data_IF_124595778400
#
_entry.id   IF_124595778400
#
_cell.length_a   1.000
_cell.length_b   1.000
_cell.length_c   1.000
_cell.angle_alpha   90.00
_cell.angle_beta   90.00
_cell.angle_gamma   90.00
#
_symmetry.space_group_name_H-M   'P 1'
#
loop_
_entity.id
_entity.type
_entity.pdbx_description
1 polymer ?
#
# COMPACT_ATOMS: atom_id res chain seq x y z
N UNK A 1 -33.38 -12.68 15.72
CA UNK A 1 -34.11 -11.70 16.45
C UNK A 1 -35.31 -11.07 15.90
N UNK A 2 -35.34 -10.56 14.91
CA UNK A 2 -36.28 -10.42 14.18
C UNK A 2 -37.09 -11.58 13.36
N UNK A 3 -36.26 -12.79 12.95
CA UNK A 3 -37.10 -13.32 11.98
C UNK A 3 -37.12 -14.97 12.69
N UNK A 4 -36.37 -15.05 13.78
CA UNK A 4 -36.01 -16.31 14.86
C UNK A 4 -35.60 -17.43 13.75
N UNK A 5 -35.21 -17.04 12.33
CA UNK A 5 -34.46 -18.59 11.79
C UNK A 5 -32.87 -18.43 12.22
N UNK A 6 -32.38 -19.58 11.75
CA UNK A 6 -31.15 -19.97 12.28
C UNK A 6 -30.14 -19.11 11.33
N UNK A 7 -29.43 -18.43 11.85
CA UNK A 7 -28.10 -17.16 11.25
C UNK A 7 -27.66 -17.95 9.51
N UNK A 8 -27.65 -17.12 8.66
CA UNK A 8 -27.21 -17.91 7.86
C UNK A 8 -25.87 -17.32 6.93
N UNK A 9 -25.43 -16.21 8.96
CA UNK A 9 -24.03 -15.70 8.32
C UNK A 9 -23.29 -15.79 9.83
N UNK A 10 -22.31 -16.01 9.64
CA UNK A 10 -21.35 -15.85 11.07
C UNK A 10 -20.60 -14.39 10.84
N UNK A 11 -20.56 -13.55 11.97
CA UNK A 11 -20.08 -12.41 11.77
C UNK A 11 -18.63 -12.73 13.06
N UNK A 12 -17.11 -12.20 12.44
CA UNK A 12 -16.62 -11.71 13.56
C UNK A 12 -16.04 -10.15 13.79
N UNK A 13 -15.91 -9.88 14.94
CA UNK A 13 -14.92 -8.60 15.15
C UNK A 13 -13.94 -8.82 14.64
N UNK A 14 -13.04 -8.04 13.82
CA UNK A 14 -11.77 -7.53 13.42
C UNK A 14 -10.78 -6.85 14.46
N UNK A 15 -11.81 -6.37 15.70
CA UNK A 15 -11.06 -5.45 16.77
C UNK A 15 -11.55 -5.77 17.93
N UNK A 16 -11.12 -5.38 19.45
CA UNK A 16 -11.89 -5.73 20.13
C UNK A 16 -13.20 -4.51 20.49
N UNK A 17 -14.10 -5.76 20.18
CA UNK A 17 -15.74 -4.77 20.31
C UNK A 17 -16.58 -5.34 21.35
N UNK A 18 -16.96 -4.33 21.97
CA UNK A 18 -18.23 -4.67 22.91
C UNK A 18 -19.38 -5.34 22.02
N UNK A 19 -20.00 -6.54 22.78
CA UNK A 19 -21.51 -6.64 22.35
C UNK A 19 -22.90 -6.21 23.18
N UNK A 20 -23.22 -5.68 22.23
CA UNK A 20 -24.57 -5.13 22.66
C UNK A 20 -25.78 -5.68 22.30
N UNK A 21 -26.53 -6.74 23.29
CA UNK A 21 -27.60 -7.69 23.19
C UNK A 21 -28.67 -6.16 23.31
N UNK A 22 -29.83 -6.77 22.10
CA UNK A 22 -30.80 -5.48 22.59
C UNK A 22 -32.20 -6.05 22.48
N UNK A 23 -32.81 -6.37 23.80
CA UNK A 23 -33.73 -6.98 23.64
C UNK A 23 -35.30 -6.66 23.00
N UNK A 24 -35.48 -7.66 22.49
CA UNK A 24 -37.11 -7.67 22.04
C UNK A 24 -38.23 -6.54 22.02
N UNK A 25 -38.78 -6.69 23.32
CA UNK A 25 -39.24 -5.61 24.04
C UNK A 25 -38.68 -3.98 23.90
N UNK A 26 -37.22 -3.91 24.08
CA UNK A 26 -36.78 -2.56 23.63
C UNK A 26 -36.64 -2.67 22.57
N UNK A 27 -36.60 -2.74 21.45
CA UNK A 27 -36.72 -2.70 20.03
C UNK A 27 -38.02 -2.22 19.48
N UNK A 28 -38.99 -3.20 19.94
CA UNK A 28 -40.00 -2.62 20.13
C UNK A 28 -40.75 -1.09 20.44
N UNK A 29 -40.56 -1.14 21.74
CA UNK A 29 -39.93 -0.02 22.15
C UNK A 29 -40.20 1.68 21.25
N UNK A 30 -38.50 0.97 20.77
CA UNK A 30 -37.58 2.20 20.02
C UNK A 30 -38.37 2.16 19.06
N UNK A 31 -39.10 1.25 18.16
CA UNK A 31 -39.83 1.33 17.12
C UNK A 31 -41.22 2.30 17.33
N UNK A 32 -41.70 1.91 17.94
CA UNK A 32 -42.99 2.95 18.46
C UNK A 32 -42.93 3.99 18.95
N UNK A 33 -42.09 4.76 19.67
CA UNK A 33 -40.94 6.22 19.71
C UNK A 33 -40.68 6.65 18.63
N UNK A 34 -39.32 5.86 17.72
CA UNK A 34 -38.74 6.83 16.85
C UNK A 34 -39.08 6.43 15.49
N UNK A 35 -40.05 5.73 14.66
CA UNK A 35 -40.35 5.50 13.62
C UNK A 35 -39.41 5.45 12.43
N UNK A 36 -39.03 6.86 12.93
CA UNK A 36 -38.47 7.17 11.38
C UNK A 36 -36.31 6.51 11.34
N UNK A 37 -35.65 6.37 12.66
CA UNK A 37 -34.75 5.65 12.90
C UNK A 37 -35.20 4.10 12.60
N UNK A 38 -35.96 3.66 12.75
CA UNK A 38 -36.61 2.37 12.72
C UNK A 38 -36.35 1.94 10.97
N UNK A 39 -37.07 3.09 10.44
CA UNK A 39 -37.20 2.97 8.78
C UNK A 39 -35.44 2.86 8.27
N UNK A 40 -34.71 3.96 8.98
CA UNK A 40 -33.56 4.21 8.72
C UNK A 40 -32.74 2.89 8.59
N UNK A 41 -32.55 2.22 9.59
CA UNK A 41 -32.23 0.62 10.31
C UNK A 41 -32.47 -0.72 9.62
N UNK A 42 -33.60 -0.33 8.54
CA UNK A 42 -34.17 -1.55 8.17
C UNK A 42 -33.62 -1.22 6.66
N UNK A 43 -33.19 -0.13 5.90
CA UNK A 43 -33.07 0.51 4.63
C UNK A 43 -31.61 -0.09 4.78
N UNK A 44 -30.72 0.32 5.73
CA UNK A 44 -29.27 0.01 6.21
C UNK A 44 -28.86 -1.49 6.10
N UNK A 45 -29.54 -2.36 6.84
CA UNK A 45 -29.69 -3.49 7.17
C UNK A 45 -29.74 -4.29 5.32
N UNK A 46 -31.07 -3.93 4.94
CA UNK A 46 -31.22 -4.14 3.52
C UNK A 46 -30.34 -3.78 2.74
N UNK A 47 -29.90 -2.44 2.25
CA UNK A 47 -28.41 -2.54 1.85
C UNK A 47 -27.51 -3.23 1.57
N UNK A 48 -27.14 -3.89 3.34
CA UNK A 48 -26.23 -4.39 3.25
C UNK A 48 -26.17 -6.30 3.05
N UNK A 49 -27.82 -6.71 2.75
CA UNK A 49 -28.63 -7.90 2.82
C UNK A 49 -28.29 -8.09 1.10
N UNK A 50 -28.67 -6.79 0.28
CA UNK A 50 -28.85 -6.72 -1.39
C UNK A 50 -27.56 -6.57 -1.79
N UNK A 51 -26.20 -6.32 -1.19
CA UNK A 51 -25.16 -6.01 -1.66
C UNK A 51 -23.91 -6.88 -1.76
N UNK A 52 -24.65 -7.73 -0.03
CA UNK A 52 -23.95 -9.13 -0.47
C UNK A 52 -24.57 -10.24 -0.77
N UNK A 53 -25.72 -9.94 -1.90
CA UNK A 53 -26.60 -10.98 -2.73
C UNK A 53 -26.24 -10.47 -4.18
N UNK A 54 -25.41 -9.25 -4.61
CA UNK A 54 -25.42 -8.58 -6.05
C UNK A 54 -24.03 -9.02 -6.65
N UNK A 55 -23.05 -9.79 -5.67
CA UNK A 55 -22.08 -10.58 -6.21
C UNK A 55 -22.38 -11.56 -6.56
N UNK A 56 -22.66 -11.97 -7.45
CA UNK A 56 -22.27 -13.59 -8.05
C UNK A 56 -20.72 -13.87 -8.33
N UNK A 57 -20.17 -14.77 -8.34
CA UNK A 57 -19.27 -15.41 -7.88
C UNK A 57 -18.43 -15.36 -9.79
N UNK A 58 -17.75 -13.98 -9.46
CA UNK A 58 -16.49 -14.10 -10.91
C UNK A 58 -15.05 -14.02 -9.90
N UNK A 59 -14.37 -14.55 -10.34
CA UNK A 59 -13.36 -14.90 -9.76
C UNK A 59 -12.87 -14.31 -8.21
N UNK A 60 -11.91 -15.35 -7.84
CA UNK A 60 -12.11 -16.23 -6.31
C UNK A 60 -10.31 -15.51 -6.30
N UNK A 61 -9.97 -14.85 -7.24
CA UNK A 61 -8.63 -14.08 -7.23
C UNK A 61 -8.56 -12.47 -7.40
N UNK A 62 -8.21 -11.91 -6.21
CA UNK A 62 -7.64 -10.39 -6.81
C UNK A 62 -8.68 -10.02 -5.45
N UNK A 63 -8.32 -9.66 -4.02
CA UNK A 63 -8.53 -9.14 -2.48
C UNK A 63 -9.07 -7.54 -3.85
N UNK A 64 -10.03 -6.79 -4.09
CA UNK A 64 -10.59 -5.94 -5.01
C UNK A 64 -10.71 -5.20 -3.27
N UNK A 65 -9.51 -4.94 -3.20
CA UNK A 65 -9.41 -3.38 -2.17
C UNK A 65 -10.89 -2.52 -2.07
N UNK A 66 -11.38 -2.43 -1.05
CA UNK A 66 -12.66 -1.37 -1.37
C UNK A 66 -12.19 -0.38 -1.39
N UNK A 67 -12.39 0.72 -2.25
CA UNK A 67 -12.49 2.10 -3.06
C UNK A 67 -12.61 2.77 -1.60
N UNK A 68 -11.85 3.25 -0.84
CA UNK A 68 -12.03 4.28 0.07
C UNK A 68 -12.35 3.76 1.77
N UNK A 69 -11.22 2.88 1.92
CA UNK A 69 -10.75 2.57 3.78
C UNK A 69 -9.85 3.74 4.20
N UNK A 70 -10.45 4.88 4.74
CA UNK A 70 -9.69 5.70 5.74
C UNK A 70 -9.16 4.82 7.03
N UNK A 71 -7.75 4.70 7.12
CA UNK A 71 -7.26 3.89 8.73
C UNK A 71 -7.82 4.78 9.25
N UNK A 72 -8.68 4.41 10.12
CA UNK A 72 -8.85 5.51 11.76
C UNK A 72 -7.50 5.14 12.20
N UNK A 73 -7.43 4.01 12.33
CA UNK A 73 -6.11 3.63 13.57
C UNK A 73 -5.00 2.51 13.02
N UNK A 74 -3.52 3.05 13.92
CA UNK A 74 -2.79 2.46 12.49
C UNK A 74 -1.45 2.23 13.61
N UNK A 75 -1.47 0.53 13.89
CA UNK A 75 -0.28 0.49 14.56
C UNK A 75 1.04 0.00 13.61
N UNK A 76 2.66 0.46 14.69
CA UNK A 76 3.24 0.79 14.10
C UNK A 76 4.08 -0.16 14.83
N UNK A 77 4.97 -2.01 14.09
CA UNK A 77 5.62 -2.79 14.48
C UNK A 77 6.78 -2.60 13.83
N UNK A 78 8.39 -2.76 14.73
CA UNK A 78 9.27 -3.20 14.23
C UNK A 78 9.41 -4.55 13.88
N UNK A 79 10.43 -4.43 12.79
CA UNK A 79 10.83 -6.02 13.12
C UNK A 79 11.73 -6.91 13.99
N UNK A 80 12.84 -5.91 13.86
CA UNK A 80 14.13 -5.73 14.97
C UNK A 80 14.38 -4.50 15.54
N UNK A 81 15.16 -4.44 16.66
CA UNK A 81 15.85 -3.34 17.50
C UNK A 81 16.50 -2.22 17.23
N UNK A 82 16.48 -2.81 16.10
CA UNK A 82 17.66 -1.68 14.85
C UNK A 82 16.77 -0.79 14.52
N UNK A 83 15.54 -0.82 13.95
CA UNK A 83 14.59 -0.10 13.50
C UNK A 83 14.31 1.19 14.24
N UNK A 84 14.54 2.04 13.91
CA UNK A 84 14.50 3.60 14.63
C UNK A 84 13.08 3.92 14.53
N UNK A 85 12.62 3.06 15.82
CA UNK A 85 10.68 2.77 15.50
C UNK A 85 10.18 4.20 15.93
N UNK A 86 10.80 4.93 16.73
CA UNK A 86 10.32 6.69 17.45
C UNK A 86 10.10 7.71 15.98
N UNK A 87 11.52 7.74 15.32
CA UNK A 87 11.89 8.16 14.22
C UNK A 87 11.04 8.31 13.80
N UNK A 88 10.70 7.11 13.15
CA UNK A 88 9.99 6.76 11.88
C UNK A 88 8.37 7.05 12.19
N UNK A 89 8.17 6.69 13.47
CA UNK A 89 6.70 7.62 13.73
C UNK A 89 6.64 8.70 13.82
N UNK A 90 7.50 9.59 14.13
CA UNK A 90 7.22 10.99 13.98
C UNK A 90 7.18 11.62 12.90
N UNK A 91 8.01 11.06 11.76
CA UNK A 91 8.08 11.46 10.85
C UNK A 91 6.72 11.42 9.59
N UNK A 92 6.76 9.80 9.92
CA UNK A 92 4.89 9.70 9.47
C UNK A 92 3.50 10.66 10.20
N UNK A 93 3.74 10.77 11.47
CA UNK A 93 2.79 11.80 12.42
C UNK A 93 3.26 13.04 12.01
N UNK A 94 3.99 13.75 11.65
CA UNK A 94 4.57 15.38 11.13
C UNK A 94 3.65 15.27 9.66
N UNK A 95 4.11 13.97 8.58
CA UNK A 95 3.11 14.32 7.41
C UNK A 95 1.70 14.35 7.90
N UNK A 96 1.18 13.41 8.45
CA UNK A 96 -0.05 12.81 8.10
C UNK A 96 -0.45 14.51 9.33
N UNK A 97 -0.04 15.19 9.96
CA UNK A 97 -0.41 16.15 10.45
C UNK A 97 -0.55 17.16 9.25
N UNK A 98 -0.24 17.02 8.25
CA UNK A 98 -0.04 18.13 7.02
C UNK A 98 -0.54 17.89 5.80
N UNK A 99 -1.13 16.29 5.68
CA UNK A 99 -2.02 16.00 4.30
C UNK A 99 -3.67 16.50 4.77
N UNK A 100 -3.69 16.49 6.36
CA UNK A 100 -5.08 17.48 6.70
C UNK A 100 -5.12 18.41 6.37
N UNK A 101 -4.48 18.98 6.02
CA UNK A 101 -4.51 21.11 5.75
C UNK A 101 -4.48 20.71 4.48
N UNK A 102 -3.76 20.37 3.51
CA UNK A 102 -4.04 20.31 2.12
C UNK A 102 -4.98 20.64 1.54
N UNK A 103 -6.21 19.82 1.73
CA UNK A 103 -7.61 18.94 1.29
C UNK A 103 -8.35 20.09 1.18
N UNK A 104 -8.61 21.35 1.78
CA UNK A 104 -8.93 22.41 2.32
C UNK A 104 -9.59 23.50 1.24
N UNK A 105 -8.71 23.87 0.11
CA UNK A 105 -8.81 25.17 -0.70
C UNK A 105 -9.78 25.01 -1.84
N UNK A 106 -10.29 24.43 -2.32
CA UNK A 106 -11.60 24.24 -3.57
C UNK A 106 -12.43 23.49 -3.20
N UNK A 107 -12.67 21.94 -2.18
CA UNK A 107 -13.75 21.36 -1.95
C UNK A 107 -14.70 22.03 -0.80
N UNK A 108 -15.84 22.06 -0.90
CA UNK A 108 -17.19 22.40 -0.18
C UNK A 108 -16.88 21.31 1.38
N UNK A 109 -16.62 21.79 2.15
CA UNK A 109 -16.29 21.45 3.40
C UNK A 109 -16.40 19.82 3.75
N UNK A 110 -15.25 19.19 3.33
CA UNK A 110 -14.70 18.60 4.26
C UNK A 110 -13.86 18.62 5.40
N UNK A 111 -14.41 18.82 6.64
CA UNK A 111 -13.65 19.10 7.63
C UNK A 111 -13.09 17.23 7.89
N UNK A 112 -12.13 16.38 7.48
CA UNK A 112 -12.15 15.19 7.26
C UNK A 112 -11.62 14.24 7.62
N UNK A 113 -10.43 14.96 8.49
CA UNK A 113 -9.25 14.31 9.30
C UNK A 113 -9.27 15.15 10.63
N UNK A 114 -9.76 14.98 11.58
CA UNK A 114 -9.50 15.09 12.94
C UNK A 114 -7.72 14.96 13.31
N UNK A 115 -7.41 15.87 13.98
CA UNK A 115 -6.28 15.71 14.60
C UNK A 115 -5.16 14.41 14.61
N UNK A 116 -4.18 14.28 14.01
CA UNK A 116 -3.31 13.42 14.46
C UNK A 116 -2.92 12.72 15.73
N UNK A 117 -2.76 11.78 16.72
CA UNK A 117 -2.82 11.83 17.63
C UNK A 117 -1.86 10.35 17.64
N UNK A 118 -0.29 10.41 18.38
CA UNK A 118 -0.24 9.32 18.38
C UNK A 118 0.48 9.28 19.98
N UNK A 119 -0.23 7.69 19.62
CA UNK A 119 0.13 6.98 21.41
C UNK A 119 1.43 5.83 22.17
N UNK A 120 1.68 5.96 22.95
CA UNK A 120 3.22 5.25 23.24
C UNK A 120 2.21 4.59 24.38
N UNK A 121 3.19 3.79 25.30
CA UNK A 121 3.19 3.05 26.17
C UNK A 121 3.08 4.09 27.35
N UNK A 122 4.29 4.57 27.72
CA UNK A 122 4.35 5.69 28.31
C UNK A 122 3.61 7.11 28.43
N UNK A 123 3.05 7.49 27.23
CA UNK A 123 1.54 8.27 27.26
C UNK A 123 0.66 8.00 27.62
N UNK A 124 0.10 6.95 27.63
CA UNK A 124 -0.87 6.07 28.35
C UNK A 124 -0.81 5.58 29.93
N UNK A 125 0.42 5.80 30.17
CA UNK A 125 1.07 5.44 31.28
C UNK A 125 0.80 6.83 32.42
N UNK A 126 1.01 7.86 31.26
CA UNK A 126 0.75 9.24 31.69
C UNK A 126 -0.76 9.83 32.63
N UNK A 127 -0.94 9.62 31.08
CA UNK A 127 -3.11 10.08 31.38
C UNK A 127 -3.65 9.34 31.84
N UNK A 128 -3.37 7.94 32.32
CA UNK A 128 -4.57 7.09 33.17
C UNK A 128 -3.90 6.23 34.12
N UNK A 129 -2.72 6.40 34.48
CA UNK A 129 -2.02 5.92 35.16
C UNK A 129 -1.07 4.70 34.76
N UNK A 130 -0.15 4.39 35.93
CA UNK A 130 0.64 2.99 35.78
C UNK A 130 -0.38 1.79 35.78
N UNK A 131 -0.90 1.42 36.22
CA UNK A 131 -1.40 0.07 36.40
C UNK A 131 -2.48 0.08 34.93
N UNK A 132 -2.62 0.99 34.07
CA UNK A 132 -3.79 0.90 33.09
C UNK A 132 -3.54 -0.38 32.36
N UNK A 133 -2.14 -0.94 32.11
CA UNK A 133 -2.45 -2.03 31.42
C UNK A 133 -2.32 -3.14 31.70
N UNK A 134 -3.29 -3.69 33.32
CA UNK A 134 -3.49 -4.47 33.77
C UNK A 134 -4.86 -5.13 33.56
N UNK A 135 -5.06 -6.39 33.53
CA UNK A 135 -6.31 -6.73 33.04
C UNK A 135 -7.78 -5.86 33.31
N UNK A 136 -7.74 -5.95 34.63
CA UNK A 136 -8.14 -5.36 35.48
C UNK A 136 -9.22 -3.89 34.82
N UNK A 137 -8.37 -3.09 34.39
CA UNK A 137 -8.50 -2.10 33.73
C UNK A 137 -9.06 -1.79 32.36
N UNK A 138 -9.22 -2.93 31.35
CA UNK A 138 -8.84 -3.13 30.04
C UNK A 138 -10.51 -2.24 29.52
N UNK A 139 -11.57 -2.70 30.70
CA UNK A 139 -12.72 -1.48 29.92
C UNK A 139 -12.46 -0.23 29.99
N UNK A 140 -11.81 -0.17 31.17
CA UNK A 140 -11.51 1.72 31.44
C UNK A 140 -10.30 2.18 29.60
N UNK A 141 -9.44 1.27 29.82
CA UNK A 141 -8.38 1.18 28.36
C UNK A 141 -8.88 1.69 27.27
N UNK A 142 -10.23 0.51 27.14
CA UNK A 142 -10.52 0.35 25.83
C UNK A 142 -11.45 1.46 25.14
N UNK A 143 -12.50 2.03 26.52
CA UNK A 143 -13.28 3.35 26.05
C UNK A 143 -12.65 4.53 25.92
N UNK A 144 -11.51 4.72 26.58
CA UNK A 144 -10.87 6.01 26.51
C UNK A 144 -10.25 5.96 25.36
N UNK A 145 -9.73 4.78 24.79
CA UNK A 145 -9.00 4.87 23.15
C UNK A 145 -9.89 4.77 22.04
N UNK A 146 -11.26 4.92 22.61
CA UNK A 146 -12.79 4.66 21.51
C UNK A 146 -12.74 6.54 21.45
N UNK A 147 -12.69 6.71 22.90
CA UNK A 147 -12.94 8.54 22.98
C UNK A 147 -11.96 9.27 21.71
N UNK A 148 -10.57 8.65 22.16
CA UNK A 148 -9.34 9.41 21.20
C UNK A 148 -9.65 8.94 19.56
N UNK A 149 -10.09 7.73 19.31
CA UNK A 149 -10.43 7.21 17.80
C UNK A 149 -11.64 8.15 17.45
N UNK A 150 -12.31 8.40 17.88
CA UNK A 150 -13.50 9.41 17.85
C UNK A 150 -13.34 10.54 17.76
N UNK A 151 -12.42 11.52 18.92
CA UNK A 151 -12.02 12.84 18.64
C UNK A 151 -10.98 13.16 17.29
N UNK A 152 -10.26 12.26 16.90
CA UNK A 152 -8.83 12.53 15.87
C UNK A 152 -9.21 10.84 14.57
N UNK A 153 -8.61 12.18 13.31
CA UNK A 153 -8.61 11.45 12.17
C UNK A 153 -8.26 10.09 11.70
N UNK A 154 -6.71 10.20 12.69
CA UNK A 154 -6.09 8.92 12.84
C UNK A 154 -5.36 8.68 13.93
N UNK A 155 -5.65 7.70 14.44
CA UNK A 155 -4.30 7.17 15.65
C UNK A 155 -3.49 6.31 15.81
N UNK A 156 -2.14 6.57 15.65
CA UNK A 156 -0.89 6.37 15.62
C UNK A 156 -0.52 5.61 16.95
N UNK A 157 -0.76 3.86 17.00
CA UNK A 157 -0.32 3.17 17.86
C UNK A 157 1.17 2.66 18.16
N UNK A 158 1.96 3.64 18.64
CA UNK A 158 3.32 2.88 18.66
C UNK A 158 3.70 1.66 19.43
N UNK A 159 4.34 0.51 19.17
CA UNK A 159 4.26 -0.40 19.91
C UNK A 159 5.83 0.02 20.20
N UNK A 160 5.95 -1.05 21.38
CA UNK A 160 7.11 -1.23 22.23
C UNK A 160 8.09 -2.21 21.20
N UNK A 161 9.38 -2.35 21.46
CA UNK A 161 10.40 -3.02 20.39
C UNK A 161 10.11 -4.90 21.21
N UNK A 162 9.10 -4.94 22.54
CA UNK A 162 9.17 -6.25 22.80
C UNK A 162 7.19 -6.78 22.95
N UNK A 163 6.94 -7.47 23.09
CA UNK A 163 5.47 -7.73 22.87
C UNK A 163 4.90 -7.40 24.41
N UNK A 164 4.52 -5.97 24.85
CA UNK A 164 4.11 -6.13 25.85
C UNK A 164 2.60 -6.04 25.80
N UNK A 165 2.26 -6.02 27.14
CA UNK A 165 0.59 -5.69 27.11
C UNK A 165 0.06 -4.64 25.95
N UNK A 166 0.64 -3.71 25.99
CA UNK A 166 0.42 -2.68 24.96
C UNK A 166 0.85 -2.93 23.48
N UNK A 167 2.32 -3.61 23.41
CA UNK A 167 1.76 -3.97 22.11
C UNK A 167 0.59 -4.95 21.30
N UNK A 168 0.77 -5.95 22.46
CA UNK A 168 -0.81 -6.46 22.24
C UNK A 168 -1.79 -5.88 22.05
N UNK A 169 -2.07 -4.61 22.66
CA UNK A 169 -3.35 -3.91 22.57
C UNK A 169 -3.28 -3.34 21.33
N UNK A 170 -2.22 -2.66 20.52
CA UNK A 170 -2.04 -2.03 19.34
C UNK A 170 -2.24 -3.03 18.49
N UNK A 171 -1.62 -4.37 18.50
CA UNK A 171 -1.97 -4.70 17.33
C UNK A 171 -3.86 -5.51 17.09
N UNK A 172 -4.01 -5.89 18.15
CA UNK A 172 -5.59 -6.28 18.42
C UNK A 172 -6.65 -4.82 18.40
N UNK A 173 -6.52 -3.54 18.13
CA UNK A 173 -7.05 -2.34 17.78
C UNK A 173 -6.96 -1.77 16.20
N UNK A 174 -5.89 -1.98 16.26
CA UNK A 174 -5.57 -1.07 14.75
C UNK A 174 -6.21 -1.63 13.82
N UNK A 175 -6.87 -1.22 12.94
CA UNK A 175 -7.49 -0.97 11.57
C UNK A 175 -6.07 -1.81 10.46
N UNK A 176 -4.96 -0.89 10.62
CA UNK A 176 -3.75 -1.43 9.83
C UNK A 176 -2.30 -1.50 10.51
N UNK A 177 -1.23 -2.50 10.35
CA UNK A 177 -0.70 -2.60 10.95
C UNK A 177 0.46 -2.44 9.89
N UNK A 178 1.48 -1.27 9.96
CA UNK A 178 2.05 -0.99 9.36
C UNK A 178 3.65 -1.78 9.89
N UNK A 179 4.12 -2.99 9.16
CA UNK A 179 5.57 -3.53 9.94
C UNK A 179 7.03 -3.35 9.15
N UNK A 180 7.60 -1.92 10.15
CA UNK A 180 8.48 -1.82 9.88
C UNK A 180 10.02 -2.67 9.82
N UNK A 181 10.43 -2.88 8.78
CA UNK A 181 11.85 -3.13 8.56
C UNK A 181 12.96 -2.28 7.95
N UNK A 182 13.91 -2.71 8.01
CA UNK A 182 15.31 -2.35 7.25
C UNK A 182 15.70 -2.94 5.98
N UNK A 183 15.75 -2.30 4.69
CA UNK A 183 16.05 -2.93 3.62
C UNK A 183 17.00 -3.50 3.74
N UNK A 184 18.00 -2.80 4.30
CA UNK A 184 19.70 -2.97 3.94
C UNK A 184 19.65 -4.95 5.28
N UNK A 185 18.81 -5.19 5.94
CA UNK A 185 18.97 -6.39 6.55
C UNK A 185 18.12 -7.79 5.98
N UNK A 186 18.51 -8.91 6.52
CA UNK A 186 18.11 -10.13 5.50
C UNK A 186 16.65 -10.54 6.41
N UNK A 187 15.50 -10.57 4.94
CA UNK A 187 14.03 -10.98 5.23
C UNK A 187 13.89 -11.60 6.22
N UNK A 188 14.19 -11.88 7.43
CA UNK A 188 13.75 -12.59 8.55
C UNK A 188 12.26 -12.41 9.43
N UNK A 189 11.57 -13.07 10.06
CA UNK A 189 10.32 -13.22 10.47
C UNK A 189 11.09 -12.51 11.90
N UNK A 190 10.30 -11.20 12.47
CA UNK A 190 10.43 -10.74 13.83
C UNK A 190 10.10 -11.46 14.77
N UNK A 191 10.19 -11.29 15.95
CA UNK A 191 9.91 -12.13 17.71
C UNK A 191 7.96 -11.57 17.50
N UNK A 192 8.04 -10.32 17.62
CA UNK A 192 6.66 -9.64 17.34
C UNK A 192 5.56 -10.11 16.25
N UNK A 193 6.25 -9.93 15.13
CA UNK A 193 5.82 -10.44 13.63
C UNK A 193 4.98 -11.96 14.26
N UNK A 194 5.55 -12.59 14.82
CA UNK A 194 5.13 -14.33 14.47
C UNK A 194 3.68 -14.25 15.36
N UNK A 195 3.17 -13.62 16.36
CA UNK A 195 2.26 -13.08 17.04
C UNK A 195 1.22 -12.11 16.30
N UNK A 196 2.09 -11.35 15.76
CA UNK A 196 0.51 -10.43 14.81
C UNK A 196 -0.04 -11.53 13.61
N UNK A 197 0.89 -12.61 13.31
CA UNK A 197 0.10 -13.15 12.05
C UNK A 197 -1.00 -13.93 13.33
N UNK A 198 -0.45 -14.31 14.69
CA UNK A 198 -2.02 -14.96 15.35
C UNK A 198 -3.02 -14.29 15.51
N UNK A 199 -2.29 -12.95 16.06
CA UNK A 199 -3.46 -12.00 16.87
C UNK A 199 -4.64 -11.06 16.07
N UNK A 200 -4.16 -11.08 15.29
CA UNK A 200 -4.48 -9.92 14.78
C UNK A 200 -4.86 -10.31 12.61
N UNK A 201 -5.44 -11.82 12.75
CA UNK A 201 -5.35 -12.54 11.21
C UNK A 201 -6.50 -11.84 10.35
N UNK A 202 -7.52 -10.85 10.16
CA UNK A 202 -7.92 -10.52 9.19
C UNK A 202 -7.90 -9.04 9.56
N UNK A 203 -6.65 -8.63 10.37
CA UNK A 203 -6.29 -6.90 10.23
C UNK A 203 -5.53 -7.01 8.89
N UNK A 204 -5.65 -5.68 8.36
CA UNK A 204 -4.40 -4.86 7.28
C UNK A 204 -3.41 -5.49 7.66
N UNK A 205 -2.58 -6.07 7.25
CA UNK A 205 -0.68 -5.67 7.31
C UNK A 205 -0.34 -5.19 6.21
N UNK A 206 0.74 -4.09 6.28
CA UNK A 206 1.62 -3.75 5.29
C UNK A 206 2.92 -3.35 5.57
N UNK A 207 3.20 -3.91 4.45
CA UNK A 207 5.64 -4.25 5.33
C UNK A 207 5.83 -2.51 4.71
N UNK A 208 6.58 -1.83 5.34
CA UNK A 208 7.59 -0.93 5.21
C UNK A 208 9.05 -1.20 5.35
N UNK A 209 9.83 -0.86 4.09
CA UNK A 209 10.78 -1.64 4.07
C UNK A 209 11.66 0.15 4.17
N UNK A 210 12.52 0.35 4.95
CA UNK A 210 12.95 1.78 5.36
C UNK A 210 14.95 1.55 4.15
N UNK A 211 14.86 2.38 3.65
CA UNK A 211 16.18 2.98 2.95
C UNK A 211 16.63 3.91 3.50
N UNK A 212 18.03 4.02 3.69
CA UNK A 212 19.03 5.14 3.95
C UNK A 212 19.32 6.08 3.34
N UNK A 213 19.58 7.37 3.47
CA UNK A 213 19.33 8.22 2.27
C UNK A 213 21.03 8.01 1.54
N UNK A 214 20.76 7.74 0.15
CA UNK A 214 21.70 7.68 -0.42
C UNK A 214 21.84 6.43 -0.71
N UNK A 215 20.97 5.56 -0.14
CA UNK A 215 21.71 4.02 -0.83
C UNK A 215 21.03 3.81 -2.48
N UNK A 216 21.34 2.61 -2.47
CA UNK A 216 21.45 1.93 -3.72
C UNK A 216 19.42 1.93 -4.06
N UNK A 217 19.40 1.40 -5.14
CA UNK A 217 17.53 1.19 -5.49
C UNK A 217 16.81 -0.08 -5.06
N UNK A 218 15.85 -0.04 -4.27
CA UNK A 218 15.44 -1.36 -3.89
C UNK A 218 15.21 -2.59 -4.66
N UNK A 219 16.42 -3.69 -3.52
CA UNK A 219 16.26 -4.75 -4.39
C UNK A 219 15.70 -5.83 -3.70
N UNK A 220 15.28 -7.36 -3.82
CA UNK A 220 15.41 -8.32 -2.80
C UNK A 220 14.06 -8.10 -2.42
N UNK A 221 13.13 -7.37 -2.64
CA UNK A 221 11.54 -7.43 -2.00
C UNK A 221 10.67 -8.66 -1.96
N UNK A 222 11.14 -9.60 -3.52
CA UNK A 222 10.57 -10.85 -3.46
C UNK A 222 10.54 -11.61 -2.04
N UNK A 223 12.33 -11.75 -1.71
CA UNK A 223 12.30 -12.78 -0.49
C UNK A 223 12.01 -12.15 0.78
N UNK A 224 11.33 -10.64 0.83
CA UNK A 224 10.61 -10.02 1.95
C UNK A 224 8.85 -10.61 2.15
N UNK A 225 8.45 -10.69 0.84
CA UNK A 225 6.96 -10.71 0.40
C UNK A 225 7.04 -12.58 0.85
N UNK A 226 8.09 -13.02 0.48
CA UNK A 226 7.93 -14.46 0.51
C UNK A 226 7.51 -15.41 1.85
N UNK A 227 8.54 -14.69 3.08
CA UNK A 227 8.44 -15.24 3.95
C UNK A 227 7.00 -14.42 4.50
N UNK A 228 6.27 -13.50 4.09
CA UNK A 228 5.56 -12.71 4.66
C UNK A 228 3.87 -13.04 3.82
N UNK A 229 3.51 -13.78 3.33
CA UNK A 229 2.26 -14.47 2.69
C UNK A 229 1.16 -13.64 2.61
N UNK A 230 0.70 -13.06 3.98
CA UNK A 230 -0.22 -12.44 4.32
C UNK A 230 -0.12 -11.23 4.87
N UNK A 231 1.14 -10.64 4.09
CA UNK A 231 1.07 -8.84 3.87
C UNK A 231 0.48 -8.43 2.64
N UNK A 232 -0.83 -7.34 2.94
CA UNK A 232 -1.28 -7.16 1.60
C UNK A 232 -0.54 -6.06 0.80
N UNK A 233 -0.08 -5.64 0.89
CA UNK A 233 0.97 -4.61 0.58
C UNK A 233 2.33 -3.90 0.98
N UNK A 234 3.43 -3.42 -0.22
CA UNK A 234 4.78 -3.25 0.63
C UNK A 234 5.21 -1.94 0.15
N UNK A 235 5.54 -1.26 1.13
CA UNK A 235 6.02 0.74 0.83
C UNK A 235 7.58 0.33 1.13
N UNK A 236 8.62 0.92 -0.14
CA UNK A 236 9.88 1.30 0.00
C UNK A 236 9.77 2.68 0.94
N UNK A 237 10.36 3.44 1.54
CA UNK A 237 10.69 4.50 2.33
C UNK A 237 12.24 5.09 2.08
N UNK A 238 12.46 5.96 1.79
CA UNK A 238 14.00 6.19 1.75
C UNK A 238 13.85 7.65 2.99
N UNK A 239 14.45 7.01 3.31
CA UNK A 239 14.84 8.06 4.94
C UNK A 239 15.54 9.41 5.23
N UNK A 240 15.63 10.20 5.50
CA UNK A 240 16.15 11.14 5.89
C UNK A 240 17.42 11.02 6.87
N UNK A 241 18.69 11.22 6.88
CA UNK A 241 19.44 10.85 7.91
C UNK A 241 19.68 10.76 9.31
N UNK A 242 18.73 11.77 9.86
CA UNK A 242 18.93 12.14 10.92
C UNK A 242 17.40 11.15 11.86
N UNK A 243 17.33 10.57 10.92
CA UNK A 243 16.72 9.47 11.29
C UNK A 243 17.49 8.04 11.91
N UNK A 244 18.30 7.60 11.58
CA UNK A 244 19.40 6.95 12.18
C UNK A 244 20.62 7.73 13.03
N UNK A 245 20.15 8.81 13.46
CA UNK A 245 21.68 9.21 14.34
C UNK A 245 21.05 8.70 15.61
N UNK A 246 22.22 8.02 16.34
CA UNK A 246 22.20 7.36 17.63
C UNK A 246 22.07 8.88 18.76
N UNK A 247 20.52 8.71 19.02
CA UNK A 247 20.93 9.50 20.56
C UNK A 247 19.93 8.90 21.54
N UNK A 248 20.13 9.86 22.29
CA UNK A 248 18.94 9.26 23.46
C UNK A 248 17.18 9.35 22.96
N UNK A 249 16.44 8.67 23.70
CA UNK A 249 15.57 9.07 23.35
C UNK A 249 14.44 10.19 24.32
N UNK A 250 15.25 11.29 24.82
CA UNK A 250 15.36 12.65 24.87
C UNK A 250 15.18 13.29 24.11
N UNK A 251 16.30 13.33 23.60
CA UNK A 251 17.48 13.88 22.39
C UNK A 251 16.50 13.53 20.91
N UNK A 252 16.28 12.19 21.19
CA UNK A 252 15.19 12.17 19.68
C UNK A 252 14.16 13.00 19.39
N UNK A 253 12.98 13.08 20.55
CA UNK A 253 11.69 13.82 21.42
C UNK A 253 12.18 15.47 20.93
N UNK A 254 13.41 15.85 21.43
CA UNK A 254 13.53 17.20 21.37
C UNK A 254 13.87 17.53 19.71
N UNK A 255 14.74 16.51 19.15
CA UNK A 255 15.01 16.97 17.80
C UNK A 255 13.67 17.25 17.04
N UNK A 256 12.47 16.44 16.93
CA UNK A 256 11.52 15.82 16.31
C UNK A 256 10.58 16.50 16.80
N UNK A 257 10.58 17.68 18.32
CA UNK A 257 10.01 18.88 18.11
C UNK A 257 9.83 19.85 17.87
N UNK A 258 11.56 19.98 16.95
CA UNK A 258 11.84 20.90 16.37
C UNK A 258 11.30 20.78 14.68
N UNK A 259 11.39 19.68 14.63
CA UNK A 259 11.06 19.09 13.20
C UNK A 259 9.96 19.40 12.76
N UNK A 260 8.70 19.07 13.31
CA UNK A 260 7.48 19.26 13.71
C UNK A 260 6.93 20.60 13.31
N UNK A 261 8.20 21.75 14.04
CA UNK A 261 7.35 23.48 13.34
C UNK A 261 7.67 23.65 11.88
N UNK A 262 8.38 22.80 11.24
CA UNK A 262 8.49 23.07 9.74
C UNK A 262 7.75 22.14 8.75
N UNK A 263 8.00 23.03 7.75
CA UNK A 263 6.70 22.16 6.53
C UNK A 263 6.92 20.99 6.02
N UNK A 264 6.29 20.25 6.20
CA UNK A 264 6.85 18.58 5.57
C UNK A 264 6.81 18.68 3.94
N UNK A 265 7.91 18.29 3.27
CA UNK A 265 7.69 18.04 1.88
C UNK A 265 6.85 17.21 1.33
N UNK A 266 6.14 17.65 0.48
CA UNK A 266 5.31 17.10 -0.26
C UNK A 266 5.68 15.93 -0.58
N UNK A 267 6.74 15.74 -1.62
CA UNK A 267 6.95 14.69 -2.90
C UNK A 267 7.92 13.90 -1.40
N UNK A 268 8.19 13.87 -0.08
CA UNK A 268 8.61 12.66 0.57
C UNK A 268 7.59 11.86 0.72
N UNK A 269 8.98 10.35 0.62
CA UNK A 269 8.10 8.91 1.11
C UNK A 269 6.90 9.09 1.94
N UNK A 270 7.67 9.84 3.66
CA UNK A 270 6.28 9.78 4.56
C UNK A 270 5.27 10.21 4.19
N UNK A 271 5.52 11.65 3.11
CA UNK A 271 4.23 12.06 2.71
C UNK A 271 3.35 11.22 2.00
N UNK A 272 3.88 10.74 0.98
CA UNK A 272 3.07 9.34 0.15
C UNK A 272 2.50 8.24 1.05
N UNK A 273 3.21 8.02 2.42
CA UNK A 273 2.62 6.97 2.67
C UNK A 273 1.43 7.71 4.19
N UNK A 274 1.48 8.44 4.27
CA UNK A 274 0.68 9.58 4.95
C UNK A 274 -0.82 10.07 3.95
N UNK A 275 -0.66 9.94 2.33
CA UNK A 275 -1.88 9.98 1.87
C UNK A 275 -1.98 8.63 1.72
N UNK A 276 -1.27 7.87 1.96
CA UNK A 276 -1.92 6.16 1.45
C UNK A 276 -2.97 5.91 2.69
N UNK A 277 -2.30 6.06 4.25
CA UNK A 277 -3.10 5.89 4.67
C UNK A 277 -4.56 6.54 5.15
N UNK A 278 -4.27 7.97 5.10
CA UNK A 278 -5.50 8.66 4.59
C UNK A 278 -6.60 8.83 3.42
N UNK A 279 -6.19 8.00 2.61
CA UNK A 279 -6.81 7.48 1.42
C UNK A 279 -7.39 8.74 0.90
N UNK A 280 -5.91 9.31 0.70
CA UNK A 280 -5.91 11.01 0.07
C UNK A 280 -4.47 10.51 -1.27
N UNK A 281 -3.91 9.21 -1.83
CA UNK A 281 -3.04 9.12 -2.76
C UNK A 281 -3.46 9.61 -3.98
N UNK A 282 -2.54 9.74 -4.79
CA UNK A 282 -2.28 10.20 -6.10
C UNK A 282 -1.75 9.36 -7.26
N UNK A 283 -2.56 8.85 -8.04
CA UNK A 283 -2.55 8.02 -9.05
C UNK A 283 -2.09 8.71 -9.94
N UNK A 284 -1.31 8.08 -10.91
CA UNK A 284 -0.45 8.72 -12.61
C UNK A 284 -1.00 7.76 -13.36
N UNK A 285 -1.96 7.80 -14.69
CA UNK A 285 -1.57 6.37 -15.25
C UNK A 285 -1.01 6.96 -17.01
N UNK A 286 -0.74 6.33 -17.59
CA UNK A 286 -0.23 6.89 -18.60
C UNK A 286 -0.61 5.78 -19.77
N UNK A 287 -1.43 6.47 -20.95
CA UNK A 287 -1.84 5.59 -22.17
C UNK A 287 -0.52 5.43 -22.89
N UNK A 288 -0.83 4.23 -23.71
CA UNK A 288 0.12 4.18 -24.95
C UNK A 288 0.25 4.62 -25.98
N UNK A 289 1.22 5.16 -26.85
CA UNK A 289 1.32 5.85 -28.38
C UNK A 289 2.57 6.20 -28.73
N UNK A 290 3.55 4.26 -28.76
CA UNK A 290 4.39 4.61 -29.37
C UNK A 290 5.75 5.74 -29.70
N UNK A 291 6.24 6.59 -30.21
CA UNK A 291 7.33 7.22 -30.70
C UNK A 291 6.77 8.45 -29.78
N UNK A 292 5.39 8.74 -30.06
CA UNK A 292 5.28 10.03 -29.03
C UNK A 292 5.36 9.93 -26.91
N UNK A 293 5.64 8.80 -26.77
CA UNK A 293 5.94 9.02 -25.29
C UNK A 293 6.82 9.46 -24.49
N UNK A 294 8.14 9.71 -25.15
CA UNK A 294 8.67 10.87 -24.64
C UNK A 294 8.09 11.97 -23.70
N UNK A 295 6.64 12.16 -24.47
CA UNK A 295 6.23 13.45 -23.99
C UNK A 295 5.60 13.00 -22.23
N UNK A 296 5.52 11.64 -21.70
CA UNK A 296 5.43 11.49 -20.50
C UNK A 296 6.35 11.92 -19.90
N UNK A 297 7.75 12.01 -20.33
CA UNK A 297 8.88 12.52 -19.09
C UNK A 297 8.76 13.83 -18.92
N UNK A 298 8.31 14.92 -20.09
CA UNK A 298 8.38 16.39 -19.84
C UNK A 298 7.08 16.42 -18.92
N UNK A 299 5.54 15.76 -19.10
CA UNK A 299 4.24 15.77 -18.17
C UNK A 299 4.82 15.57 -17.11
N UNK A 300 5.42 14.27 -16.40
CA UNK A 300 5.85 13.92 -15.44
C UNK A 300 6.74 15.10 -14.29
N UNK A 301 7.48 16.22 -15.78
CA UNK A 301 8.36 17.26 -14.54
C UNK A 301 7.29 18.08 -14.64
N UNK A 302 6.21 18.39 -15.19
CA UNK A 302 5.27 19.57 -15.19
C UNK A 302 4.39 19.41 -14.15
N UNK A 303 4.07 17.93 -13.66
CA UNK A 303 2.98 18.01 -12.47
C UNK A 303 3.80 17.87 -11.29
N UNK A 304 5.07 17.53 -11.33
CA UNK A 304 5.66 17.93 -10.31
C UNK A 304 5.84 19.44 -9.85
N UNK A 305 6.47 20.02 -11.03
CA UNK A 305 6.78 21.51 -10.73
C UNK A 305 4.92 22.02 -10.38
N UNK A 306 3.85 21.72 -10.90
CA UNK A 306 2.84 21.79 -10.06
C UNK A 306 2.64 21.72 -8.67
N UNK A 307 3.74 20.73 -8.06
CA UNK A 307 3.75 20.31 -6.72
C UNK A 307 2.27 19.18 -6.32
N UNK A 308 2.00 18.45 -7.99
CA UNK A 308 1.24 17.38 -7.41
C UNK A 308 2.50 16.08 -7.07
N UNK A 309 1.45 15.28 -6.55
CA UNK A 309 2.61 14.08 -5.81
C UNK A 309 2.13 12.98 -6.92
N UNK A 310 2.71 12.30 -6.72
CA UNK A 310 2.50 10.85 -7.67
C UNK A 310 3.16 9.67 -6.77
N UNK A 311 1.71 8.81 -6.09
CA UNK A 311 1.95 8.16 -5.14
C UNK A 311 2.24 6.62 -5.69
N UNK A 312 1.59 6.64 -6.87
CA UNK A 312 1.44 4.96 -7.68
C UNK A 312 1.21 5.46 -9.01
N UNK A 313 1.85 4.42 -10.18
CA UNK A 313 1.80 4.44 -11.52
C UNK A 313 0.67 3.41 -12.25
N UNK A 314 0.38 3.65 -13.52
CA UNK A 314 -0.24 2.66 -14.00
C UNK A 314 0.15 2.96 -15.39
N UNK A 315 0.67 1.79 -16.42
CA UNK A 315 0.42 2.11 -17.90
C UNK A 315 0.62 0.98 -18.80
N UNK A 316 0.10 1.50 -20.17
CA UNK A 316 0.25 0.74 -21.08
C UNK A 316 1.29 0.71 -21.83
N UNK A 317 1.79 -0.38 -22.56
CA UNK A 317 2.23 0.09 -24.17
C UNK A 317 4.09 0.90 -23.58
N UNK A 318 3.87 2.09 -24.15
CA UNK A 318 4.91 3.22 -23.73
C UNK A 318 4.72 3.83 -22.69
N UNK A 319 3.47 4.11 -22.17
CA UNK A 319 3.40 4.59 -21.17
C UNK A 319 3.77 3.83 -19.71
N UNK A 320 3.98 2.31 -20.17
CA UNK A 320 4.15 1.27 -19.27
C UNK A 320 5.45 1.26 -19.06
N UNK A 321 6.60 1.57 -20.07
CA UNK A 321 8.16 1.50 -19.78
C UNK A 321 7.97 3.34 -19.36
N UNK A 322 7.53 4.39 -19.53
CA UNK A 322 7.75 5.66 -18.51
C UNK A 322 7.81 5.67 -17.64
N UNK A 323 6.35 4.91 -17.55
CA UNK A 323 6.06 5.03 -16.19
C UNK A 323 6.55 4.23 -14.82
N UNK A 324 7.33 2.82 -15.40
CA UNK A 324 8.20 2.01 -14.67
C UNK A 324 9.75 2.47 -14.74
N UNK A 325 10.10 3.51 -15.25
CA UNK A 325 11.63 4.29 -15.80
C UNK A 325 11.21 5.31 -13.95
N UNK A 326 10.10 6.20 -14.16
CA UNK A 326 9.76 6.76 -13.37
C UNK A 326 10.00 6.36 -11.91
N UNK A 327 9.24 5.02 -11.65
CA UNK A 327 9.11 4.30 -10.49
C UNK A 327 10.32 3.74 -9.73
N UNK A 328 11.52 3.63 -10.79
CA UNK A 328 12.80 2.76 -10.85
C UNK A 328 13.82 3.50 -10.30
N UNK A 329 13.64 5.14 -10.82
CA UNK A 329 14.87 6.30 -10.40
C UNK A 329 13.92 7.30 -9.54
N UNK A 330 13.02 7.57 -9.17
CA UNK A 330 12.20 8.80 -8.53
C UNK A 330 13.06 9.91 -9.03
N UNK A 331 13.84 10.37 -9.64
CA UNK A 331 14.55 11.47 -10.29
C UNK A 331 14.34 12.06 -11.55
N UNK A 332 14.08 12.76 -11.83
CA UNK A 332 13.31 13.51 -13.14
C UNK A 332 14.28 13.46 -13.94
N UNK A 333 15.92 13.89 -13.52
CA UNK A 333 17.27 14.44 -14.53
C UNK A 333 17.38 12.68 -14.78
N UNK A 334 17.78 12.01 -13.87
CA UNK A 334 18.26 10.45 -14.17
C UNK A 334 16.85 9.61 -15.25
N UNK A 335 15.81 9.87 -15.58
CA UNK A 335 14.74 9.61 -15.97
C UNK A 335 14.83 9.98 -17.35
N UNK A 336 15.38 11.27 -17.32
CA UNK A 336 15.28 12.03 -19.04
C UNK A 336 16.29 11.27 -19.52
N UNK A 337 17.75 11.56 -18.70
CA UNK A 337 18.99 10.60 -19.35
C UNK A 337 18.42 9.32 -19.59
N UNK A 338 17.76 8.83 -18.73
CA UNK A 338 17.93 6.95 -19.77
C UNK A 338 16.56 7.10 -20.61
N UNK A 339 15.23 7.86 -20.47
CA UNK A 339 14.57 7.97 -21.03
C UNK A 339 15.18 8.38 -22.90
N UNK A 340 16.15 9.28 -23.00
CA UNK A 340 16.91 9.88 -23.95
C UNK A 340 17.40 8.83 -24.53
N UNK A 341 18.15 8.04 -23.50
CA UNK A 341 19.62 6.69 -24.45
C UNK A 341 18.22 5.98 -25.17
N UNK A 342 17.17 5.58 -24.50
CA UNK A 342 16.58 4.67 -25.00
C UNK A 342 15.84 4.87 -25.93
N UNK A 343 15.34 5.67 -26.08
CA UNK A 343 14.73 6.84 -27.50
C UNK A 343 15.48 6.67 -28.96
N UNK A 344 17.28 7.23 -28.26
CA UNK A 344 17.89 7.32 -29.04
C UNK A 344 18.38 5.57 -29.37
N UNK A 345 18.46 4.87 -29.44
CA UNK A 345 18.90 3.42 -29.25
C UNK A 345 17.33 3.09 -30.50
N UNK A 346 16.23 3.03 -30.15
CA UNK A 346 15.01 2.73 -30.50
C UNK A 346 14.80 3.88 -31.48
N UNK A 347 15.15 4.70 -31.96
CA UNK A 347 15.38 5.67 -33.09
C UNK A 347 16.16 5.21 -34.23
N UNK A 348 17.27 4.56 -34.08
CA UNK A 348 18.32 3.82 -34.64
C UNK A 348 17.59 2.58 -35.40
N UNK A 349 16.54 1.63 -34.78
CA UNK A 349 16.31 0.83 -35.39
C UNK A 349 15.16 1.00 -35.86
N UNK A 350 14.26 2.24 -36.01
CA UNK A 350 13.85 2.93 -36.98
C UNK A 350 14.39 3.35 -38.27
N UNK A 351 15.48 3.40 -38.88
CA UNK A 351 15.87 3.27 -40.02
C UNK A 351 16.70 2.02 -40.34
N UNK A 352 16.45 0.64 -39.17
CA UNK A 352 16.66 -0.58 -39.63
C UNK A 352 15.31 -1.39 -39.62
N UNK A 353 14.00 -0.61 -39.28
CA UNK A 353 12.77 -1.33 -39.85
C UNK A 353 12.90 -0.84 -41.06
N UNK A 354 12.90 0.41 -41.24
CA UNK A 354 12.95 1.30 -43.01
C UNK A 354 13.53 0.30 -43.89
N UNK A 355 14.70 -0.55 -43.28
CA UNK A 355 14.89 -1.69 -44.54
C UNK A 355 14.39 -3.07 -44.41
N UNK A 356 13.28 -2.60 -45.44
CA UNK A 356 12.08 -3.25 -45.67
C UNK A 356 12.13 -4.86 -46.31
N UNK A 357 12.37 -5.91 -46.08
CA UNK A 357 12.16 -7.41 -47.18
C UNK A 357 10.75 -7.39 -46.75
N UNK A 358 9.57 -7.25 -47.54
CA UNK A 358 7.96 -7.93 -47.23
C UNK A 358 8.83 -9.40 -48.07
N UNK A 359 7.45 -10.54 -47.78
CA UNK A 359 6.42 -10.44 -47.13
C UNK A 359 6.15 -11.68 -45.86
N UNK A 360 5.07 -11.65 -45.13
CA UNK A 360 4.26 -12.68 -44.53
C UNK A 360 4.90 -13.30 -43.24
N UNK A 361 4.24 -13.13 -42.11
CA UNK A 361 4.47 -13.24 -40.75
C UNK A 361 5.41 -12.54 -39.58
N UNK A 362 4.35 -11.81 -38.74
CA UNK A 362 5.16 -11.21 -38.20
C UNK A 362 5.86 -9.60 -38.49
N UNK A 363 5.00 -8.65 -37.99
CA UNK A 363 5.78 -7.48 -38.12
C UNK A 363 6.66 -6.76 -37.35
N UNK A 364 7.35 -7.84 -36.40
CA UNK A 364 8.08 -7.28 -35.14
C UNK A 364 9.17 -8.78 -34.50
N UNK A 365 10.29 -8.28 -34.78
CA UNK A 365 11.02 -9.20 -34.34
C UNK A 365 10.95 -9.50 -32.69
N UNK A 366 10.74 -8.49 -32.10
CA UNK A 366 10.36 -8.44 -30.50
C UNK A 366 11.99 -8.74 -29.95
N UNK A 367 12.80 -9.01 -30.30
CA UNK A 367 14.05 -9.91 -29.55
C UNK A 367 15.19 -8.40 -29.35
N UNK A 368 15.00 -7.47 -30.16
CA UNK A 368 15.40 -6.40 -29.54
C UNK A 368 15.02 -5.18 -29.45
N UNK A 369 13.68 -5.18 -29.54
CA UNK A 369 13.42 -4.89 -28.13
C UNK A 369 13.01 -5.04 -26.78
N UNK A 370 13.34 -6.50 -26.23
CA UNK A 370 13.19 -7.16 -25.17
C UNK A 370 14.55 -6.58 -24.83
N UNK A 371 15.32 -6.85 -25.58
CA UNK A 371 17.02 -6.10 -25.34
C UNK A 371 17.34 -5.36 -24.86
N UNK A 372 16.81 -4.10 -25.18
CA UNK A 372 16.60 -2.81 -24.72
C UNK A 372 16.18 -2.65 -23.06
N UNK A 373 14.80 -3.23 -23.02
CA UNK A 373 14.19 -3.14 -21.94
C UNK A 373 14.75 -4.14 -20.82
N UNK A 374 15.94 -5.33 -21.11
CA UNK A 374 16.38 -5.80 -20.42
C UNK A 374 17.71 -4.79 -19.96
N UNK A 375 18.15 -4.36 -20.74
CA UNK A 375 19.61 -3.59 -20.59
C UNK A 375 19.26 -2.39 -19.92
N UNK A 376 18.03 -1.79 -19.97
CA UNK A 376 17.62 -0.26 -18.98
C UNK A 376 16.60 -1.00 -17.49
N UNK A 377 16.49 -2.17 -17.62
CA UNK A 377 15.81 -2.59 -16.25
C UNK A 377 16.80 -3.50 -15.39
N UNK A 378 17.28 -4.45 -16.20
CA UNK A 378 18.13 -5.59 -15.53
C UNK A 378 17.38 -6.52 -15.08
N UNK A 379 16.98 -7.06 -13.97
CA UNK A 379 16.97 -8.18 -13.44
C UNK A 379 16.00 -7.53 -11.94
N UNK A 380 15.17 -6.68 -12.67
CA UNK A 380 14.69 -5.50 -11.60
C UNK A 380 12.99 -6.02 -11.88
N UNK A 381 12.80 -6.87 -10.42
CA UNK A 381 11.26 -6.86 -10.00
C UNK A 381 10.61 -5.62 -10.03
N UNK A 382 9.06 -5.67 -9.73
CA UNK A 382 8.20 -4.89 -10.03
C UNK A 382 7.85 -4.37 -8.22
N UNK A 383 8.07 -5.46 -7.45
CA UNK A 383 8.06 -5.66 -6.43
C UNK A 383 9.15 -4.03 -5.73
N UNK A 384 10.37 -3.84 -6.82
CA UNK A 384 11.82 -3.60 -5.96
C UNK A 384 11.41 -1.76 -6.33
N UNK A 385 10.58 -1.68 -7.38
CA UNK A 385 10.59 -0.24 -7.43
C UNK A 385 10.07 0.54 -6.69
N UNK A 386 10.97 2.07 -6.33
CA UNK A 386 10.18 2.85 -5.37
C UNK A 386 8.76 3.00 -5.07
N UNK A 387 7.91 2.86 -6.40
CA UNK A 387 6.42 3.66 -6.13
C UNK A 387 5.76 1.96 -6.75
N UNK A 388 4.47 2.17 -5.68
CA UNK A 388 3.78 1.19 -6.25
C UNK A 388 3.45 1.41 -8.09
N UNK A 389 3.46 0.25 -8.82
CA UNK A 389 3.57 0.41 -10.26
C UNK A 389 2.62 -0.73 -10.68
N UNK A 390 1.63 -0.59 -11.42
CA UNK A 390 0.92 -1.53 -12.14
C UNK A 390 1.16 -1.04 -14.29
N UNK A 391 1.29 -2.43 -14.45
CA UNK A 391 0.75 -2.30 -16.43
C UNK A 391 -0.12 -3.11 -16.87
N UNK A 392 -0.77 -3.18 -17.80
CA UNK A 392 -1.44 -3.82 -18.67
C UNK A 392 -0.95 -4.48 -19.79
N UNK A 393 -1.60 -5.63 -19.99
CA UNK A 393 -1.57 -6.25 -21.24
C UNK A 393 -2.39 -7.07 -21.63
N UNK A 394 -2.23 -7.37 -22.93
CA UNK A 394 -3.58 -8.33 -23.68
C UNK A 394 -3.40 -9.76 -23.82
N UNK A 395 -4.40 -10.33 -23.18
CA UNK A 395 -3.65 -11.75 -23.49
C UNK A 395 -4.58 -12.64 -24.99
N UNK A 396 -3.99 -12.73 -25.70
CA UNK A 396 -4.28 -13.13 -27.28
C UNK A 396 -4.66 -14.05 -27.36
N UNK A 397 -4.55 -15.29 -26.28
CA UNK A 397 -5.54 -16.76 -26.59
C UNK A 397 -6.81 -16.69 -25.60
N UNK A 398 -6.76 -16.08 -24.83
CA UNK A 398 -8.04 -15.74 -24.04
C UNK A 398 -9.04 -14.16 -24.20
N UNK A 399 -8.20 -13.64 -25.34
CA UNK A 399 -8.57 -12.32 -25.41
C UNK A 399 -9.03 -11.54 -24.41
N UNK A 400 -8.09 -11.39 -23.48
CA UNK A 400 -8.99 -10.94 -22.08
C UNK A 400 -7.67 -9.97 -21.53
N UNK A 401 -8.27 -8.87 -21.08
CA UNK A 401 -7.19 -8.12 -20.12
C UNK A 401 -6.39 -8.75 -19.04
N UNK A 402 -4.54 -8.46 -18.48
CA UNK A 402 -3.97 -9.02 -17.77
C UNK A 402 -3.40 -7.66 -17.19
N UNK A 403 -3.97 -7.86 -15.90
CA UNK A 403 -3.17 -6.43 -15.03
C UNK A 403 -2.03 -7.12 -14.15
N UNK A 404 -0.99 -6.64 -14.02
CA UNK A 404 0.34 -6.75 -13.75
C UNK A 404 0.82 -6.24 -12.84
N UNK A 405 0.70 -6.46 -11.24
CA UNK A 405 0.81 -5.71 -10.04
C UNK A 405 1.96 -5.96 -9.29
N UNK A 406 2.15 -7.54 -9.61
CA UNK A 406 3.20 -8.59 -8.80
C UNK A 406 3.63 -9.10 -9.45
N UNK A 407 5.03 -10.36 -9.43
CA UNK A 407 5.09 -11.17 -10.12
C UNK A 407 3.89 -12.18 -9.53
N UNK A 408 3.70 -13.16 -10.59
CA UNK A 408 2.20 -13.49 -10.59
C UNK A 408 2.58 -15.07 -9.70
N UNK A 409 1.87 -14.97 -8.28
CA UNK A 409 2.59 -16.07 -7.38
C UNK A 409 1.38 -17.36 -8.07
N UNK A 410 0.65 -17.35 -8.93
CA UNK A 410 -0.39 -18.26 -9.35
C UNK A 410 0.87 -19.24 -10.22
N UNK A 411 1.43 -18.81 -10.64
CA UNK A 411 2.61 -20.11 -10.73
C UNK A 411 3.17 -21.01 -9.89
N UNK A 412 3.32 -20.80 -8.77
CA UNK A 412 3.63 -21.17 -7.19
C UNK A 412 2.45 -22.31 -6.76
N UNK A 413 1.70 -22.36 -6.80
CA UNK A 413 0.23 -23.37 -6.18
C UNK A 413 -0.51 -23.92 -7.08
N UNK A 414 0.03 -24.29 -8.51
CA UNK A 414 -0.26 -25.49 -9.28
C UNK A 414 1.18 -26.28 -9.54
N UNK A 415 1.32 -27.57 -8.33
CA UNK A 415 2.58 -27.99 -9.04
C UNK A 415 2.48 -28.75 -10.08
N UNK A 416 2.81 -27.71 -11.33
CA UNK A 416 3.16 -28.27 -12.65
C UNK A 416 4.71 -27.50 -13.28
N UNK A 417 5.43 -27.92 -12.78
CA UNK A 417 6.59 -27.62 -13.21
C UNK A 417 6.55 -28.25 -14.77
N UNK A 418 5.94 -28.39 -15.44
CA UNK A 418 6.22 -29.40 -16.39
C UNK A 418 5.71 -28.07 -17.62
N UNK A 419 4.92 -27.03 -17.45
CA UNK A 419 4.58 -26.21 -18.68
C UNK A 419 5.61 -25.29 -19.06
N UNK A 420 6.61 -24.94 -18.07
CA UNK A 420 7.91 -23.88 -18.72
C UNK A 420 8.48 -24.88 -19.84
N UNK A 421 8.52 -25.75 -20.42
CA UNK A 421 9.13 -26.53 -21.36
C UNK A 421 7.92 -26.46 -22.89
N UNK A 422 6.63 -26.09 -22.57
CA UNK A 422 5.68 -26.34 -23.86
C UNK A 422 6.18 -24.58 -23.82
N UNK A 423 6.54 -23.67 -23.87
CA UNK A 423 6.90 -22.71 -24.92
C UNK A 423 7.78 -22.31 -25.86
N UNK A 424 8.84 -23.69 -25.70
CA UNK A 424 9.30 -24.27 -26.77
C UNK A 424 8.95 -25.06 -27.96
N UNK A 425 7.94 -25.86 -27.48
CA UNK A 425 7.42 -26.79 -28.80
C UNK A 425 6.54 -26.35 -29.42
N UNK A 426 5.65 -25.24 -29.66
CA UNK A 426 4.61 -24.85 -30.34
C UNK A 426 4.99 -23.45 -31.09
N UNK A 427 5.62 -23.70 -32.33
CA UNK A 427 5.70 -22.56 -33.27
C UNK A 427 4.71 -22.63 -34.03
N UNK A 428 3.73 -21.27 -33.69
CA UNK A 428 3.27 -20.03 -34.86
C UNK A 428 2.30 -18.72 -33.95
N UNK A 429 2.63 -17.93 -34.39
CA UNK A 429 2.26 -16.76 -34.45
C UNK A 429 1.76 -15.80 -32.56
N UNK A 430 2.72 -15.32 -32.37
CA UNK A 430 2.38 -14.44 -31.23
C UNK A 430 2.96 -12.99 -31.07
N UNK A 431 2.41 -11.94 -31.29
CA UNK A 431 2.85 -10.77 -31.66
C UNK A 431 2.66 -10.21 -30.40
N UNK A 432 3.83 -9.79 -29.96
CA UNK A 432 4.65 -9.28 -28.26
C UNK A 432 4.39 -8.07 -28.14
N UNK A 433 3.46 -8.02 -26.55
CA UNK A 433 3.69 -6.70 -25.95
C UNK A 433 4.87 -7.54 -25.42
N UNK A 434 4.57 -6.35 -23.89
CA UNK A 434 6.58 -6.29 -23.42
C UNK A 434 6.01 -7.32 -22.06
N UNK A 435 6.52 -8.97 -22.40
CA UNK A 435 6.65 -10.13 -21.55
C UNK A 435 8.07 -9.60 -20.64
N UNK A 436 7.89 -8.92 -19.59
CA UNK A 436 8.96 -9.69 -18.30
C UNK A 436 9.66 -10.83 -18.31
N UNK A 437 10.09 -11.53 -19.00
CA UNK A 437 10.77 -12.76 -19.12
C UNK A 437 11.35 -12.96 -17.79
N UNK A 438 10.76 -13.49 -16.81
CA UNK A 438 11.03 -14.05 -15.46
C UNK A 438 11.86 -15.57 -16.46
N UNK A 439 13.31 -15.49 -16.41
CA UNK A 439 14.16 -16.82 -16.61
C UNK A 439 14.95 -17.24 -15.57
N UNK A 440 15.48 -18.07 -15.12
CA UNK A 440 15.07 -19.72 -15.17
C UNK A 440 14.97 -19.92 -13.47
#
# INVERSE_FOLDING_TARGET
MVTQTPRSTTVMAVRDSELAKLPEGLFNAIKLRFPIVVTRLINLLGHRILGSWKKPSVSRAIDTRPSQNNFSTVAIVPISDDVPLTAFTYELYHSLCVCALYVTEESEFVLGTGATLRLTSDVIRKSLGSSILDTNNEYRLTSWLAQQEDQHGIVLYQCDHNLTAWTQRCVRQADCILIVGLADKEPHIGKIEKEVERLAIRTQKELVLLHREGADRPKNTVAWLNNRTWVSSHHHIQCSKRMFSRRSQYRVNELYNKVLMSEPNIHSDFSRMARWLSGTSVGLVLGGGGARGAAHVGMIKAVLEAGIPIDMVGGVSIGAFMGALWCMEKNVTTMTQKAREWSKKMTQWWRQMLDLTYPVTSMFSGRDFNTTIQRTFGETHLEDLWLPYFTISTDITDSCMRVHTHVTRTYKKCGLEEQANQTQEQGHYSHTSPSFKISP
#
